data_IF_509789283436
#
_entry.id   IF_509789283436
#
_cell.length_a   1.000
_cell.length_b   1.000
_cell.length_c   1.000
_cell.angle_alpha   90.00
_cell.angle_beta   90.00
_cell.angle_gamma   90.00
#
_symmetry.space_group_name_H-M   'P 1'
#
loop_
_entity.id
_entity.type
_entity.pdbx_description
1 polymer ?
#
# COMPACT_ATOMS: atom_id res chain seq x y z
N UNK A 1 -18.66 13.61 -5.85
CA UNK A 1 -17.82 13.33 -6.61
C UNK A 1 -16.71 12.38 -5.51
N UNK A 2 -15.54 11.55 -5.61
CA UNK A 2 -14.88 11.37 -5.18
C UNK A 2 -13.65 11.02 -6.09
N UNK A 3 -12.31 11.94 -5.58
CA UNK A 3 -11.34 11.58 -6.42
C UNK A 3 -10.13 10.89 -5.51
N UNK A 4 -8.89 10.52 -6.14
CA UNK A 4 -7.72 10.33 -5.44
C UNK A 4 -6.78 10.83 -5.50
N UNK A 5 -5.66 10.63 -4.62
CA UNK A 5 -4.44 11.52 -5.06
C UNK A 5 -3.11 10.34 -4.20
N UNK A 6 -2.31 10.21 -5.14
CA UNK A 6 -1.20 9.94 -5.38
C UNK A 6 0.11 10.63 -5.12
N UNK A 7 0.95 11.57 -4.00
CA UNK A 7 1.91 12.20 -4.67
C UNK A 7 2.86 11.34 -5.05
N UNK A 8 3.74 11.59 -5.51
CA UNK A 8 5.26 11.23 -6.24
C UNK A 8 6.09 11.76 -4.86
N UNK A 9 6.17 10.51 -4.07
CA UNK A 9 7.01 10.09 -2.47
C UNK A 9 8.25 10.75 -2.77
N UNK A 10 9.22 10.56 -3.78
CA UNK A 10 10.58 11.43 -4.17
C UNK A 10 10.55 13.07 -3.75
N UNK A 11 9.56 13.20 -4.48
CA UNK A 11 9.00 14.71 -3.81
C UNK A 11 8.57 15.38 -2.89
N UNK A 12 7.35 14.59 -2.56
CA UNK A 12 6.61 15.06 -1.08
C UNK A 12 6.78 14.36 -0.27
N UNK A 13 7.90 13.34 0.44
CA UNK A 13 7.68 12.14 1.58
C UNK A 13 6.46 11.85 1.05
N UNK A 14 6.72 11.32 2.48
CA UNK A 14 5.91 9.96 3.30
C UNK A 14 4.83 10.66 4.14
N UNK A 15 3.30 9.87 4.03
CA UNK A 15 2.27 10.68 4.61
C UNK A 15 1.61 11.90 4.41
N UNK A 16 0.54 12.46 4.88
CA UNK A 16 -0.18 13.77 4.72
C UNK A 16 0.64 14.99 5.29
N UNK A 17 2.09 15.37 4.36
CA UNK A 17 2.53 16.26 4.34
C UNK A 17 1.81 17.90 4.31
N UNK A 18 2.29 18.99 4.55
CA UNK A 18 1.61 20.11 4.22
C UNK A 18 1.66 20.54 2.83
N UNK A 19 2.71 20.32 1.77
CA UNK A 19 2.59 20.53 0.68
C UNK A 19 1.72 19.33 0.06
N UNK A 20 1.57 18.04 0.41
CA UNK A 20 0.15 17.16 -0.24
C UNK A 20 -0.57 17.77 0.15
N UNK A 21 -1.23 18.29 1.45
CA UNK A 21 -2.57 18.82 1.32
C UNK A 21 -2.62 20.13 0.48
N UNK A 22 -1.75 21.18 0.77
CA UNK A 22 -2.09 22.16 -0.94
C UNK A 22 -1.77 21.69 -1.99
N UNK A 23 -1.46 20.83 -1.89
CA UNK A 23 -1.16 19.42 -3.74
C UNK A 23 -3.15 19.93 -3.54
N UNK A 24 -3.44 18.57 -2.57
CA UNK A 24 -5.34 18.46 -2.67
C UNK A 24 -5.93 19.37 -2.25
N UNK A 25 -5.78 20.47 -2.28
CA UNK A 25 -6.68 21.79 -2.15
C UNK A 25 -6.19 22.34 -3.61
N UNK A 26 -5.42 22.48 -4.15
CA UNK A 26 -5.23 23.61 -5.06
C UNK A 26 -6.17 22.72 -6.39
N UNK A 27 -6.11 20.88 -5.98
CA UNK A 27 -6.08 20.18 -7.80
C UNK A 27 -7.97 19.66 -7.38
N UNK A 28 -8.33 19.68 -6.23
CA UNK A 28 -9.87 19.06 -6.00
C UNK A 28 -10.24 20.03 -5.29
N UNK A 29 -9.70 21.13 -4.53
CA UNK A 29 -10.50 21.71 -3.72
C UNK A 29 -11.38 20.83 -3.12
N UNK A 30 -11.31 20.06 -1.85
CA UNK A 30 -12.17 19.11 -1.47
C UNK A 30 -12.82 19.24 -0.08
N UNK A 31 -14.21 19.09 0.37
CA UNK A 31 -14.80 19.37 1.26
C UNK A 31 -14.08 18.57 2.55
N UNK A 32 -13.62 17.14 1.79
CA UNK A 32 -13.27 16.20 2.87
C UNK A 32 -12.06 15.22 2.41
N UNK A 33 -10.70 15.19 3.05
CA UNK A 33 -9.90 14.74 3.12
C UNK A 33 -9.27 13.29 3.54
N UNK A 34 -9.29 12.06 2.91
CA UNK A 34 -9.21 10.77 4.15
C UNK A 34 -8.06 10.30 3.34
N UNK A 35 -7.33 9.96 4.42
CA UNK A 35 -5.79 9.14 4.11
C UNK A 35 -6.20 7.60 4.52
N UNK A 36 -5.79 7.20 3.39
CA UNK A 36 -5.39 5.53 3.65
C UNK A 36 -4.14 5.51 3.51
N UNK A 37 -4.09 4.13 4.84
CA UNK A 37 -2.95 3.80 5.05
C UNK A 37 -1.57 4.67 5.25
N UNK A 38 -1.82 5.57 6.18
CA UNK A 38 -1.43 6.97 6.44
C UNK A 38 -1.87 7.87 7.24
N UNK A 39 -1.03 8.65 7.71
CA UNK A 39 -2.00 10.19 8.81
C UNK A 39 -1.45 9.70 9.96
N UNK A 40 -1.16 9.37 10.83
CA UNK A 40 -1.02 8.96 12.41
C UNK A 40 -0.19 9.69 13.22
N UNK A 41 0.49 10.32 12.39
CA UNK A 41 2.00 11.32 12.63
C UNK A 41 1.59 12.11 11.75
N UNK A 42 0.87 12.49 10.82
CA UNK A 42 0.60 13.48 10.27
C UNK A 42 0.44 14.97 10.44
N UNK A 43 0.73 15.39 12.10
CA UNK A 43 0.09 16.89 12.83
C UNK A 43 0.21 17.54 11.85
N UNK A 44 1.19 18.44 11.18
CA UNK A 44 1.26 19.57 10.99
C UNK A 44 0.50 19.23 9.19
N UNK A 45 0.55 18.06 8.40
CA UNK A 45 -0.39 18.39 7.28
C UNK A 45 -1.55 18.18 7.72
N UNK A 46 -2.46 17.50 8.42
CA UNK A 46 -3.73 17.59 8.89
C UNK A 46 -4.15 19.06 9.37
N UNK A 47 -3.05 19.96 9.95
CA UNK A 47 -3.47 20.71 10.65
C UNK A 47 -3.29 22.25 9.09
N UNK A 48 -2.19 21.92 8.02
CA UNK A 48 -2.56 23.05 6.60
C UNK A 48 -3.67 22.64 5.65
N UNK A 49 -4.13 20.81 6.21
CA UNK A 49 -5.56 20.73 5.20
C UNK A 49 -6.86 21.25 5.60
N UNK A 50 -7.06 21.72 7.48
CA UNK A 50 -7.98 21.89 8.09
C UNK A 50 -7.94 23.67 7.91
N UNK A 51 -6.63 24.17 7.51
CA UNK A 51 -6.31 25.57 7.40
C UNK A 51 -6.58 26.19 5.89
N UNK A 52 -6.95 25.27 4.83
CA UNK A 52 -7.79 25.43 4.12
C UNK A 52 -8.91 24.86 4.07
N UNK A 53 -9.70 24.41 5.05
CA UNK A 53 -11.19 24.36 5.37
C UNK A 53 -11.43 23.09 4.85
N UNK A 54 -10.86 22.03 4.98
CA UNK A 54 -11.09 20.39 4.54
C UNK A 54 -10.91 20.32 5.65
N UNK A 55 -12.22 19.55 6.21
CA UNK A 55 -11.96 18.42 7.10
C UNK A 55 -11.24 16.80 7.06
N UNK A 56 -10.82 16.44 7.98
CA UNK A 56 -9.86 15.42 7.75
C UNK A 56 -10.06 14.24 8.54
N UNK A 57 -10.53 12.86 7.96
CA UNK A 57 -10.27 11.38 8.28
C UNK A 57 -9.03 10.74 8.30
N UNK A 58 -8.35 10.24 9.27
CA UNK A 58 -7.56 9.71 8.83
C UNK A 58 -7.30 7.76 9.29
N UNK A 59 -7.03 6.92 8.02
CA UNK A 59 -7.30 5.74 8.13
C UNK A 59 -5.87 4.88 8.08
N UNK A 60 -5.31 4.26 9.19
CA UNK A 60 -3.94 3.76 9.53
C UNK A 60 -3.90 3.08 10.01
N UNK A 61 -2.93 1.88 10.46
CA UNK A 61 -2.86 1.01 11.42
C UNK A 61 -1.15 1.08 11.73
N UNK A 62 -0.33 1.84 11.46
CA UNK A 62 0.96 2.43 12.16
C UNK A 62 0.96 2.41 13.37
N UNK A 63 2.01 2.21 13.81
CA UNK A 63 2.05 2.40 15.27
C UNK A 63 2.65 3.92 15.48
N UNK A 64 2.16 4.44 16.94
CA UNK A 64 2.39 5.50 17.09
C UNK A 64 2.90 5.51 18.95
N UNK A 65 3.81 6.46 19.32
CA UNK A 65 3.87 6.71 20.47
C UNK A 65 3.06 8.24 21.74
N UNK A 66 2.93 8.89 19.76
CA UNK A 66 2.47 10.41 19.88
C UNK A 66 1.01 10.31 20.11
N UNK A 67 0.56 11.24 20.58
CA UNK A 67 -1.34 11.72 20.64
C UNK A 67 -1.18 11.72 19.27
N UNK A 68 -2.60 11.35 18.86
CA UNK A 68 -2.78 11.56 17.51
C UNK A 68 -2.96 12.87 17.02
N UNK A 69 -2.82 12.92 15.55
CA UNK A 69 -3.68 14.67 14.95
C UNK A 69 -4.95 14.88 15.33
N UNK A 70 -4.82 16.07 15.54
CA UNK A 70 -6.60 17.12 15.44
C UNK A 70 -7.17 16.80 14.49
N UNK A 71 -7.90 15.64 13.96
CA UNK A 71 -8.91 15.53 12.83
C UNK A 71 -10.03 15.04 13.44
N UNK A 72 -11.04 15.48 12.25
CA UNK A 72 -12.39 14.58 12.82
C UNK A 72 -12.20 13.54 13.30
N UNK A 73 -11.80 12.69 12.75
CA UNK A 73 -11.85 11.04 13.18
C UNK A 73 -10.55 10.70 12.77
N UNK A 74 -10.00 9.89 13.60
CA UNK A 74 -8.59 8.69 13.64
C UNK A 74 -9.54 7.21 13.21
N UNK A 75 -9.32 6.41 12.89
CA UNK A 75 -9.32 5.40 12.82
C UNK A 75 -8.03 4.90 12.75
N UNK A 76 -7.44 3.53 13.77
CA UNK A 76 -6.07 3.26 13.81
C UNK A 76 -6.80 1.93 15.33
N UNK A 77 -6.45 0.82 14.70
CA UNK A 77 -6.46 -0.17 15.53
C UNK A 77 -5.39 0.03 16.51
N UNK A 78 -4.40 0.34 16.33
CA UNK A 78 -3.17 0.80 16.76
C UNK A 78 -2.58 1.99 17.84
N UNK A 79 -4.00 2.96 17.72
CA UNK A 79 -3.75 4.02 18.49
C UNK A 79 -4.32 3.66 19.64
N UNK A 80 -4.06 4.34 21.15
CA UNK A 80 -3.76 4.50 22.48
C UNK A 80 -5.18 4.48 23.15
N UNK A 81 -5.45 2.94 23.86
CA UNK A 81 -7.33 3.04 24.04
C UNK A 81 -8.17 2.27 23.22
N UNK A 82 -7.50 1.65 21.86
CA UNK A 82 -8.34 1.33 20.60
C UNK A 82 -9.03 0.01 20.87
N UNK A 83 -10.06 -0.46 21.27
CA UNK A 83 -10.72 -2.21 21.63
C UNK A 83 -10.70 -2.74 20.64
N UNK A 84 -10.36 -2.35 19.55
CA UNK A 84 -10.45 -3.36 18.32
C UNK A 84 -9.15 -4.73 18.84
N UNK A 85 -10.05 -5.70 18.59
CA UNK A 85 -8.92 -6.82 18.78
C UNK A 85 -8.03 -7.44 17.84
N UNK A 86 -8.03 -7.00 16.67
CA UNK A 86 -6.53 -7.34 15.98
C UNK A 86 -6.08 -5.85 15.60
N UNK A 87 -4.62 -6.22 16.02
CA UNK A 87 -4.00 -5.17 16.24
C UNK A 87 -2.85 -5.26 14.88
N UNK A 88 -2.98 -6.46 14.03
CA UNK A 88 -2.30 -6.63 12.65
C UNK A 88 -2.76 -6.66 11.40
N UNK A 89 -4.13 -5.51 11.13
CA UNK A 89 -4.68 -5.24 10.55
C UNK A 89 -3.30 -4.43 9.48
N UNK A 90 -3.54 -4.32 8.38
CA UNK A 90 -2.96 -3.61 6.82
C UNK A 90 -3.79 -2.33 6.83
N UNK A 91 -3.18 -1.28 6.13
CA UNK A 91 -4.34 -0.29 6.16
C UNK A 91 -5.62 -0.33 5.38
N UNK A 92 -5.46 -1.34 4.02
CA UNK A 92 -6.71 -2.07 3.40
C UNK A 92 -7.66 -2.85 4.27
N UNK A 93 -7.14 -3.10 4.92
CA UNK A 93 -8.32 -4.16 6.12
C UNK A 93 -8.68 -3.06 6.59
N UNK A 94 -8.31 -1.70 7.55
CA UNK A 94 -8.87 -0.78 8.10
C UNK A 94 -9.90 0.12 7.22
N UNK A 95 -9.30 0.41 5.75
CA UNK A 95 -10.15 0.88 5.30
C UNK A 95 -11.86 0.04 5.05
N UNK A 96 -11.27 -1.36 4.81
CA UNK A 96 -12.39 -2.33 4.52
C UNK A 96 -13.70 -2.23 5.42
N UNK A 97 -12.83 -2.30 6.65
CA UNK A 97 -13.90 -2.21 8.24
C UNK A 97 -15.00 -0.86 8.26
N UNK A 98 -14.18 0.30 7.79
CA UNK A 98 -14.84 1.80 7.06
C UNK A 98 -15.75 1.44 6.25
N UNK A 99 -15.50 0.73 5.33
CA UNK A 99 -16.51 0.46 4.59
C UNK A 99 -17.52 -0.36 5.04
N UNK A 100 -17.37 -1.22 5.21
CA UNK A 100 -18.52 -2.44 5.99
C UNK A 100 -19.25 -1.82 6.90
N UNK A 101 -18.46 -0.49 8.33
CA UNK A 101 -19.47 -0.24 8.63
C UNK A 101 -20.67 1.25 7.88
N UNK A 102 -19.60 1.78 7.32
CA UNK A 102 -20.55 2.71 6.51
C UNK A 102 -21.89 1.70 5.73
N UNK A 103 -21.56 1.13 5.38
CA UNK A 103 -22.91 0.32 3.82
C UNK A 103 -23.88 0.02 5.35
N UNK A 104 -23.07 -0.78 6.45
CA UNK A 104 -24.58 -1.38 7.33
C UNK A 104 -25.31 0.01 7.87
N UNK A 105 -25.04 1.38 8.21
CA UNK A 105 -25.57 2.76 8.48
C UNK A 105 -26.17 2.72 7.37
N UNK A 106 -25.86 2.99 6.36
CA UNK A 106 -26.96 3.60 4.87
C UNK A 106 -27.88 2.34 5.06
N UNK A 107 -27.43 1.13 4.83
CA UNK A 107 -29.15 0.28 5.03
C UNK A 107 -29.63 0.32 6.20
N UNK A 108 -29.15 0.79 7.48
CA UNK A 108 -30.33 1.30 8.69
C UNK A 108 -31.06 2.28 8.59
N UNK A 109 -30.75 3.32 7.20
CA UNK A 109 -31.06 4.52 6.92
C UNK A 109 -32.17 4.45 5.76
N UNK A 110 -32.05 3.31 5.19
CA UNK A 110 -32.77 2.87 3.85
C UNK A 110 -32.22 3.07 2.68
N UNK A 111 -31.05 3.40 2.88
CA UNK A 111 -30.03 3.74 1.36
C UNK A 111 -29.52 2.59 0.96
N UNK A 112 -29.41 2.47 -0.50
CA UNK A 112 -28.52 1.38 -1.20
C UNK A 112 -27.26 1.16 -0.53
N UNK A 113 -26.75 0.41 -1.18
CA UNK A 113 -24.88 0.41 -0.55
C UNK A 113 -24.80 -0.41 -1.43
N UNK A 114 -23.24 -0.58 -1.49
CA UNK A 114 -22.21 -1.26 -2.99
C UNK A 114 -22.22 -3.26 -2.06
N UNK A 115 -22.16 -3.54 -2.09
CA UNK A 115 -21.80 -5.23 -1.71
C UNK A 115 -20.24 -5.25 -1.03
N UNK A 116 -19.67 -4.75 0.33
CA UNK A 116 -18.41 -4.58 0.60
C UNK A 116 -17.81 -5.86 0.17
N UNK A 117 -18.42 -6.84 0.37
CA UNK A 117 -17.56 -8.14 0.11
C UNK A 117 -16.67 -8.21 -1.09
N UNK A 118 -17.49 -7.63 -2.22
CA UNK A 118 -16.64 -7.53 -3.31
C UNK A 118 -15.52 -6.70 -3.50
N UNK A 119 -14.99 -6.10 -2.23
CA UNK A 119 -13.64 -5.53 -2.00
C UNK A 119 -12.51 -6.73 -1.51
N UNK A 120 -12.88 -8.03 -0.82
CA UNK A 120 -12.10 -9.25 -0.42
C UNK A 120 -10.69 -9.22 -0.68
N UNK A 121 -11.04 -9.29 -2.64
CA UNK A 121 -9.72 -9.87 -3.38
C UNK A 121 -8.66 -8.44 -3.12
N UNK A 122 -8.86 -7.10 -2.73
CA UNK A 122 -7.89 -6.14 -2.56
C UNK A 122 -7.19 -5.92 -1.31
N UNK A 123 -8.48 -6.73 -0.43
CA UNK A 123 -7.92 -7.03 0.92
C UNK A 123 -7.09 -8.04 1.36
N UNK A 124 -7.49 -8.76 0.31
CA UNK A 124 -6.64 -10.25 0.66
C UNK A 124 -4.57 -9.71 0.09
N UNK A 125 -5.07 -9.40 -1.04
CA UNK A 125 -3.52 -8.61 -1.81
C UNK A 125 -3.41 -8.09 -1.24
N UNK A 126 -3.94 -6.74 -0.46
CA UNK A 126 -3.03 -5.63 0.22
C UNK A 126 -2.81 -6.13 1.50
N UNK A 127 -3.24 -6.99 2.50
CA UNK A 127 -2.61 -7.57 3.65
C UNK A 127 -1.42 -8.45 3.83
N UNK A 128 -1.92 -9.35 2.35
CA UNK A 128 -0.41 -10.21 1.88
C UNK A 128 1.45 -9.72 1.82
N UNK A 129 0.34 -8.18 1.07
CA UNK A 129 2.04 -7.65 0.22
C UNK A 129 2.26 -6.44 1.45
N UNK A 130 1.70 -6.10 2.23
CA UNK A 130 1.73 -5.33 3.22
C UNK A 130 2.63 -6.53 4.37
N UNK A 131 2.63 -7.71 3.97
CA UNK A 131 3.31 -8.40 4.96
C UNK A 131 2.70 -8.37 6.81
N UNK A 132 1.48 -8.11 6.67
CA UNK A 132 0.66 -8.04 8.41
C UNK A 132 1.13 -9.22 8.77
N UNK A 133 1.04 -9.41 9.67
CA UNK A 133 1.35 -10.44 10.72
C UNK A 133 -0.67 -11.21 10.68
N UNK A 134 -0.39 -12.66 10.63
CA UNK A 134 -1.84 -13.45 10.07
C UNK A 134 -2.05 -13.81 11.28
N UNK A 135 -2.87 -13.03 12.00
CA UNK A 135 -3.83 -12.67 13.10
C UNK A 135 -4.72 -13.86 12.78
N UNK A 136 -6.16 -14.34 13.69
CA UNK A 136 -7.03 -14.60 13.50
C UNK A 136 -8.04 -14.12 13.02
N UNK A 137 -8.31 -12.96 12.33
CA UNK A 137 -8.54 -11.80 11.43
C UNK A 137 -8.24 -11.59 9.96
N UNK A 138 -7.08 -11.46 9.84
CA UNK A 138 -6.38 -11.78 8.97
C UNK A 138 -6.83 -12.87 7.91
N UNK A 139 -6.47 -14.03 8.65
CA UNK A 139 -6.79 -14.88 7.96
C UNK A 139 -8.26 -15.31 7.54
N UNK A 140 -9.30 -15.14 7.74
CA UNK A 140 -9.97 -14.84 7.78
C UNK A 140 -10.23 -13.99 6.32
N UNK A 141 -10.22 -12.62 6.54
CA UNK A 141 -10.27 -11.85 5.53
C UNK A 141 -9.27 -12.34 4.13
N UNK A 142 -8.24 -12.56 4.48
CA UNK A 142 -7.40 -13.28 3.44
C UNK A 142 -8.03 -14.96 2.60
N UNK A 143 -8.47 -15.58 3.81
CA UNK A 143 -8.84 -16.52 3.22
C UNK A 143 -10.73 -16.46 1.76
N UNK A 144 -10.99 -15.40 2.84
CA UNK A 144 -12.47 -15.05 1.98
C UNK A 144 -11.85 -14.60 0.43
N UNK A 145 -10.97 -13.42 0.42
CA UNK A 145 -10.59 -12.56 -0.89
C UNK A 145 -9.55 -14.15 -1.82
N UNK A 146 -9.20 -14.75 -1.41
CA UNK A 146 -8.60 -15.82 -1.87
C UNK A 146 -9.39 -16.75 -2.77
N UNK A 147 -10.51 -17.17 -1.91
CA UNK A 147 -11.79 -18.10 -2.26
C UNK A 147 -12.17 -17.04 -3.77
N UNK A 148 -12.46 -16.08 -3.41
CA UNK A 148 -13.10 -15.17 -4.53
C UNK A 148 -11.98 -14.94 -5.60
N UNK A 149 -10.84 -14.79 -5.80
CA UNK A 149 -10.10 -15.04 -6.57
C UNK A 149 -10.04 -16.10 -7.40
N UNK A 150 -9.70 -17.16 -6.40
CA UNK A 150 -10.03 -19.26 -7.26
C UNK A 150 -11.28 -18.93 -8.08
N UNK A 151 -12.25 -18.61 -7.78
CA UNK A 151 -13.22 -18.29 -8.50
C UNK A 151 -13.40 -17.72 -9.60
N UNK A 152 -12.78 -16.86 -9.60
CA UNK A 152 -12.75 -15.58 -10.95
C UNK A 152 -13.82 -14.22 -10.72
N UNK A 153 -13.98 -14.44 -9.12
CA UNK A 153 -15.09 -13.10 -8.72
C UNK A 153 -13.94 -12.31 -8.10
N UNK A 154 -12.63 -11.81 -8.88
CA UNK A 154 -11.87 -11.28 -8.79
C UNK A 154 -11.83 -9.63 -9.95
N UNK A 155 -11.10 -8.72 -9.42
CA UNK A 155 -10.96 -7.57 -10.50
C UNK A 155 -10.27 -8.01 -11.65
N UNK A 156 -10.44 -6.82 -12.78
CA UNK A 156 -9.96 -7.29 -14.21
C UNK A 156 -8.30 -7.64 -13.57
N UNK A 157 -8.11 -6.36 -13.13
CA UNK A 157 -6.46 -6.44 -13.18
C UNK A 157 -5.90 -6.95 -12.02
N UNK A 158 -6.05 -8.03 -11.39
CA UNK A 158 -5.88 -9.06 -10.75
C UNK A 158 -6.05 -10.52 -11.52
N UNK A 159 -6.95 -10.39 -12.33
CA UNK A 159 -7.33 -11.68 -13.26
C UNK A 159 -5.96 -11.25 -14.27
N UNK A 160 -5.42 -10.11 -14.98
CA UNK A 160 -4.42 -10.02 -15.83
C UNK A 160 -2.81 -9.79 -15.38
N UNK A 161 -2.76 -9.40 -14.23
CA UNK A 161 -1.68 -9.81 -13.57
C UNK A 161 -1.46 -11.55 -13.00
N UNK A 162 -2.65 -11.97 -12.89
CA UNK A 162 -2.18 -13.64 -12.47
C UNK A 162 -1.19 -14.22 -13.80
N UNK A 163 -1.99 -13.84 -15.35
CA UNK A 163 -2.29 -14.34 -16.20
C UNK A 163 -0.68 -14.26 -16.58
N UNK A 164 -0.43 -12.58 -16.67
CA UNK A 164 0.80 -12.11 -17.13
C UNK A 164 2.17 -12.93 -16.16
N UNK A 165 1.58 -13.66 -15.05
CA UNK A 165 2.70 -14.04 -14.38
C UNK A 165 2.81 -15.83 -14.36
N UNK A 166 1.69 -16.05 -15.00
CA UNK A 166 1.76 -17.52 -15.49
C UNK A 166 1.04 -18.42 -14.27
N UNK A 167 0.25 -17.59 -13.57
CA UNK A 167 -0.59 -18.10 -12.77
C UNK A 167 -2.11 -18.58 -12.75
N UNK A 168 -2.55 -19.58 -12.51
CA UNK A 168 -4.01 -20.41 -12.45
C UNK A 168 -4.54 -19.48 -11.55
N UNK A 169 -5.47 -18.77 -11.29
CA UNK A 169 -6.45 -18.42 -10.20
C UNK A 169 -7.04 -19.88 -9.28
N UNK A 170 -7.20 -20.70 -9.84
CA UNK A 170 -8.18 -22.15 -9.55
C UNK A 170 -6.68 -22.58 -8.27
N UNK A 171 -5.34 -22.65 -8.76
CA UNK A 171 -4.56 -23.30 -8.01
C UNK A 171 -3.53 -21.71 -6.95
N UNK A 172 -4.04 -20.71 -7.17
CA UNK A 172 -3.63 -19.50 -6.39
C UNK A 172 -3.51 -20.13 -4.57
N UNK A 173 -2.25 -19.32 -4.06
CA UNK A 173 -2.01 -19.74 -2.90
C UNK A 173 -1.87 -18.29 -2.24
N UNK A 174 -2.06 -18.40 -0.72
CA UNK A 174 -2.18 -16.70 -0.24
C UNK A 174 -0.75 -16.24 -0.35
N UNK A 175 0.47 -16.71 -0.24
CA UNK A 175 1.38 -16.36 -0.54
C UNK A 175 1.81 -15.81 -2.20
N UNK A 176 1.12 -16.52 -3.40
CA UNK A 176 1.36 -15.75 -4.21
C UNK A 176 1.05 -14.16 -4.54
N UNK A 177 -0.06 -14.02 -3.52
CA UNK A 177 -0.80 -12.74 -3.71
C UNK A 177 0.61 -11.46 -3.00
N UNK A 178 0.90 -12.11 -2.25
CA UNK A 178 2.40 -11.21 -2.03
C UNK A 178 4.13 -11.56 -2.29
N UNK A 179 4.32 -12.42 -3.16
CA UNK A 179 5.30 -12.96 -3.82
C UNK A 179 5.76 -12.74 -5.13
N UNK A 180 4.20 -12.83 -6.07
CA UNK A 180 3.71 -12.89 -7.46
C UNK A 180 3.02 -11.32 -7.53
N UNK A 181 2.42 -11.03 -6.94
CA UNK A 181 1.43 -10.03 -7.30
C UNK A 181 1.83 -8.42 -6.93
N UNK A 182 1.86 -8.43 -5.85
CA UNK A 182 3.02 -8.16 -4.87
C UNK A 182 3.99 -7.02 -5.32
N UNK A 183 4.51 -7.33 -5.60
CA UNK A 183 6.24 -7.02 -6.13
C UNK A 183 5.90 -6.39 -7.93
N UNK A 184 4.88 -6.53 -8.76
CA UNK A 184 4.62 -6.40 -9.94
C UNK A 184 4.04 -4.92 -9.27
N UNK A 185 2.79 -4.88 -8.61
CA UNK A 185 2.57 -3.31 -8.19
C UNK A 185 3.39 -2.61 -7.66
N UNK A 186 4.24 -2.87 -6.56
CA UNK A 186 4.66 -2.34 -5.80
C UNK A 186 6.40 -1.61 -6.47
N UNK A 187 6.56 -2.39 -7.84
CA UNK A 187 7.33 -1.62 -8.95
C UNK A 187 6.88 -0.43 -9.16
N UNK A 188 5.66 0.02 -9.47
CA UNK A 188 5.26 1.21 -9.91
C UNK A 188 5.76 2.30 -9.28
N UNK A 189 5.76 1.87 -7.71
CA UNK A 189 5.77 3.67 -6.74
C UNK A 189 7.38 3.22 -6.51
N UNK A 190 8.24 2.15 -6.98
CA UNK A 190 9.69 2.27 -6.84
C UNK A 190 10.18 3.03 -7.91
N UNK A 191 9.64 2.86 -9.32
CA UNK A 191 10.75 2.92 -10.47
C UNK A 191 10.06 3.92 -11.47
N UNK A 192 8.77 4.53 -10.80
CA UNK A 192 7.85 5.71 -11.67
C UNK A 192 6.83 6.12 -10.90
N UNK A 193 5.52 6.39 -10.71
CA UNK A 193 4.34 6.72 -10.16
C UNK A 193 3.47 5.50 -9.86
N UNK A 194 2.85 5.18 -8.67
CA UNK A 194 2.32 4.10 -8.29
C UNK A 194 0.56 4.51 -8.94
N UNK A 195 0.07 5.35 -10.07
CA UNK A 195 -1.06 5.66 -10.58
C UNK A 195 -1.17 3.85 -11.37
N UNK A 196 -0.25 3.55 -12.32
CA UNK A 196 -0.44 2.80 -13.19
C UNK A 196 -1.00 1.39 -12.25
N UNK A 197 -0.18 1.08 -10.93
CA UNK A 197 -0.67 -0.11 -10.18
C UNK A 197 -2.24 0.41 -9.87
N UNK A 198 -2.52 1.65 -9.76
CA UNK A 198 -3.98 2.04 -9.09
C UNK A 198 -4.94 1.80 -10.20
N UNK A 199 -4.40 2.06 -11.79
CA UNK A 199 -5.33 1.98 -12.45
C UNK A 199 -5.67 0.81 -12.65
N UNK A 200 -4.72 -0.04 -13.07
CA UNK A 200 -4.46 -1.06 -13.42
C UNK A 200 -5.96 -2.38 -11.95
N UNK A 201 -5.67 -1.79 -10.83
CA UNK A 201 -6.60 -2.25 -10.30
C UNK A 201 -8.04 -1.95 -10.08
N UNK A 202 -8.58 -0.39 -10.79
CA UNK A 202 -9.47 -0.16 -11.36
C UNK A 202 -10.40 0.07 -12.28
N UNK A 203 -9.19 -0.63 -13.27
CA UNK A 203 -9.74 -1.04 -14.46
C UNK A 203 -10.83 -1.84 -14.62
N UNK A 204 -11.78 -1.39 -15.46
CA UNK A 204 -13.64 -2.12 -15.80
C UNK A 204 -13.59 -3.51 -16.62
N UNK A 205 -12.22 -2.99 -17.59
CA UNK A 205 -12.13 -4.31 -18.45
C UNK A 205 -11.20 -4.90 -19.01
N UNK A 206 -10.75 -5.97 -19.02
CA UNK A 206 -9.71 -6.57 -19.31
C UNK A 206 -9.01 -6.32 -19.89
N UNK A 207 -8.92 -5.88 -21.28
CA UNK A 207 -8.19 -4.79 -22.23
C UNK A 207 -6.81 -4.05 -21.63
N UNK A 208 -8.33 -3.07 -20.77
CA UNK A 208 -6.87 -2.24 -19.76
C UNK A 208 -6.20 -2.59 -19.35
N UNK A 209 -6.87 -3.43 -18.80
CA UNK A 209 -6.30 -4.34 -17.34
C UNK A 209 -4.92 -5.11 -18.09
N UNK A 210 -4.80 -5.55 -19.15
CA UNK A 210 -3.55 -6.53 -19.60
C UNK A 210 -2.68 -4.95 -19.86
N UNK A 211 -3.20 -4.24 -20.76
CA UNK A 211 -2.24 -3.41 -21.25
C UNK A 211 -1.55 -2.64 -20.01
N UNK A 212 -1.82 -2.73 -18.64
CA UNK A 212 -1.22 -1.71 -17.17
C UNK A 212 -0.52 -3.09 -16.76
N UNK A 213 -0.93 -4.26 -17.02
CA UNK A 213 -0.59 -5.14 -15.57
C UNK A 213 0.89 -5.45 -16.72
N UNK A 214 0.83 -5.38 -18.10
CA UNK A 214 2.08 -5.52 -18.76
C UNK A 214 2.98 -4.46 -18.78
N UNK A 215 2.64 -3.07 -18.32
CA UNK A 215 3.58 -1.93 -17.71
C UNK A 215 4.36 -2.70 -15.97
N UNK A 216 3.29 -3.13 -15.35
CA UNK A 216 3.49 -3.36 -13.88
C UNK A 216 4.24 -4.51 -13.76
N UNK A 217 4.79 -5.12 -15.04
CA UNK A 217 5.36 -6.34 -14.86
C UNK A 217 6.83 -5.93 -15.95
N UNK A 218 7.15 -5.15 -16.45
CA UNK A 218 8.25 -4.37 -16.92
C UNK A 218 9.01 -3.94 -16.30
N UNK A 219 8.19 -3.19 -15.61
CA UNK A 219 9.26 -2.21 -14.42
C UNK A 219 9.20 -3.28 -13.17
N UNK A 220 8.68 -4.18 -12.71
CA UNK A 220 9.08 -5.31 -12.03
C UNK A 220 10.05 -5.98 -12.74
N UNK A 221 10.68 -6.47 -14.14
CA UNK A 221 11.42 -7.13 -14.16
C UNK A 221 12.76 -5.93 -14.31
N UNK A 222 12.57 -4.43 -14.27
CA UNK A 222 13.96 -3.81 -14.26
C UNK A 222 14.14 -3.43 -13.21
N UNK A 223 13.03 -3.16 -12.55
CA UNK A 223 13.42 -3.23 -10.73
C UNK A 223 14.75 -4.75 -10.33
N UNK A 224 14.02 -5.52 -11.11
CA UNK A 224 15.05 -6.98 -10.57
C UNK A 224 16.32 -6.74 -10.90
N UNK A 225 16.93 -6.21 -12.01
CA UNK A 225 17.89 -5.72 -12.87
C UNK A 225 18.19 -4.92 -12.02
N UNK A 226 17.92 -3.61 -11.35
CA UNK A 226 18.73 -2.68 -10.56
C UNK A 226 18.94 -3.36 -9.39
N UNK A 227 18.17 -4.13 -8.81
CA UNK A 227 18.56 -5.00 -7.54
C UNK A 227 19.64 -5.55 -7.52
N UNK A 228 19.56 -6.58 -8.85
CA UNK A 228 20.95 -7.58 -8.84
C UNK A 228 21.97 -7.04 -9.10
N UNK A 229 22.23 -5.89 -9.94
CA UNK A 229 23.43 -4.44 -10.23
C UNK A 229 24.00 -4.10 -8.98
N UNK A 230 23.06 -3.41 -8.18
CA UNK A 230 23.30 -2.58 -6.71
C UNK A 230 23.73 -4.05 -5.78
N UNK A 231 23.26 -4.97 -5.55
CA UNK A 231 23.77 -6.06 -4.78
C UNK A 231 25.30 -6.80 -4.96
N UNK A 232 25.23 -6.70 -6.74
CA UNK A 232 26.72 -7.31 -6.90
C UNK A 232 27.89 -6.10 -6.48
N UNK A 233 27.70 -5.04 -7.24
CA UNK A 233 28.88 -4.18 -6.37
C UNK A 233 28.99 -3.52 -4.93
N UNK A 234 27.45 -3.29 -3.89
CA UNK A 234 27.49 -3.66 -2.96
C UNK A 234 28.34 -4.87 -2.26
N UNK A 235 28.38 -6.11 -2.94
CA UNK A 235 29.29 -7.50 -2.41
C UNK A 235 30.33 -7.43 -2.83
N UNK A 236 30.80 -6.49 -4.31
CA UNK A 236 31.98 -6.38 -4.48
C UNK A 236 32.70 -5.13 -3.52
N UNK A 237 32.06 -4.15 -2.55
CA UNK A 237 32.68 -3.07 -1.95
C UNK A 237 32.99 -3.43 -0.64
N UNK A 238 32.08 -4.66 0.11
CA UNK A 238 32.44 -5.37 1.14
C UNK A 238 33.34 -6.31 1.02
N UNK A 239 34.08 -7.03 0.21
CA UNK A 239 34.89 -7.55 0.00
C UNK A 239 36.39 -6.69 -0.56
N UNK A 240 36.45 -6.00 -0.53
CA UNK A 240 37.49 -4.85 -0.28
C UNK A 240 37.79 -4.43 0.99
N UNK A 241 36.63 -4.27 1.77
CA UNK A 241 36.09 -4.07 3.27
C UNK A 241 37.62 -5.03 4.27
N UNK A 242 38.75 -4.67 4.70
CA UNK A 242 39.34 -5.45 5.99
C UNK A 242 38.55 -5.38 7.05
N UNK A 243 37.54 -6.39 7.39
CA UNK A 243 37.04 -6.26 8.47
C UNK A 243 37.79 -7.45 9.74
N UNK A 244 37.60 -6.20 11.23
CA UNK A 244 38.42 -7.16 11.79
C UNK A 244 36.97 -8.31 12.49
N UNK A 245 37.63 -9.58 12.37
CA UNK A 245 36.63 -10.80 12.94
C UNK A 245 36.53 -10.42 14.43
N UNK A 246 37.34 -9.88 14.90
CA UNK A 246 37.17 -9.65 16.84
C UNK A 246 36.25 -8.47 16.67
N UNK A 247 36.23 -7.47 15.65
CA UNK A 247 35.85 -5.58 16.84
C UNK A 247 34.95 -5.61 15.05
N UNK A 248 33.61 -6.63 15.03
CA UNK A 248 32.69 -6.08 13.90
C UNK A 248 31.95 -4.91 13.72
N UNK A 249 31.90 -3.98 12.87
CA UNK A 249 31.41 -2.98 13.40
C UNK A 249 29.67 -3.44 13.94
N UNK A 250 29.03 -1.85 14.25
CA UNK A 250 26.96 -2.99 14.63
C UNK A 250 27.28 -2.25 13.36
N UNK A 251 27.33 -1.59 12.38
CA UNK A 251 26.33 -1.33 11.16
C UNK A 251 27.26 -1.17 10.04
N UNK A 252 27.58 -1.52 8.92
CA UNK A 252 27.94 -1.23 7.55
C UNK A 252 26.89 -0.23 6.67
N UNK A 253 27.64 1.42 6.13
CA UNK A 253 26.78 1.96 5.52
C UNK A 253 27.40 2.07 4.26
N UNK A 254 26.69 1.83 3.39
CA UNK A 254 27.45 1.91 1.91
C UNK A 254 26.78 2.91 0.99
N UNK A 255 27.72 3.46 -0.01
CA UNK A 255 26.26 4.45 -0.57
C UNK A 255 27.31 4.68 -2.38
N UNK A 256 26.17 4.65 -3.16
CA UNK A 256 26.91 5.13 -4.16
C UNK A 256 25.34 5.92 -5.14
N UNK A 257 26.15 6.99 -5.66
CA UNK A 257 25.46 8.30 -5.89
C UNK A 257 24.69 7.91 -6.76
N UNK A 258 25.23 6.75 -7.53
CA UNK A 258 23.89 6.32 -9.33
C UNK A 258 23.51 4.81 -8.41
N UNK A 259 23.25 4.40 -7.02
CA UNK A 259 22.58 3.39 -6.97
C UNK A 259 20.59 4.35 -6.41
N UNK A 260 19.65 3.32 -7.52
CA UNK A 260 18.31 4.20 -7.62
C UNK A 260 17.84 3.97 -5.86
N UNK A 261 16.96 5.03 -5.60
CA UNK A 261 16.48 5.39 -4.22
C UNK A 261 15.54 4.05 -3.69
N UNK A 262 14.63 3.94 -4.80
CA UNK A 262 13.57 3.40 -4.88
C UNK A 262 13.95 1.20 -4.25
N UNK A 263 15.25 1.52 -4.96
CA UNK A 263 15.64 -0.27 -4.83
C UNK A 263 16.37 -0.63 -3.53
N UNK A 264 17.33 0.71 -3.29
CA UNK A 264 18.32 0.58 -2.10
C UNK A 264 17.85 0.08 -0.78
N UNK A 265 16.81 0.42 -0.65
CA UNK A 265 16.14 -0.40 0.45
C UNK A 265 15.28 -1.56 0.42
N UNK A 266 15.56 -2.46 -0.56
CA UNK A 266 15.43 -3.84 -0.91
C UNK A 266 16.93 -4.86 -0.59
N UNK A 267 17.72 -3.88 -1.11
CA UNK A 267 19.00 -4.72 -0.83
C UNK A 267 19.60 -4.59 0.51
N UNK A 268 19.11 -3.62 1.08
CA UNK A 268 19.88 -3.26 3.07
C UNK A 268 19.36 -4.50 3.31
N UNK A 269 17.88 -4.54 2.89
CA UNK A 269 16.91 -5.76 3.95
C UNK A 269 17.51 -7.46 3.21
#
# INVERSE_FOLDING_TARGET
>A
QVEYLVPDRFKYGYGLTPAIADLAFCTYTPDLLITVDNGISSHTGVAQAQAHGMQVIITDHHLTTKPTPDAEAVVNPNQLGCPFPSKALAGVGVAFYVLANLATHRKKLGKSTAAVVQYLDLVALGTYADVASLDYNNRILIDAGLKRIQQGQCRPGITALLDIAGRDPASLKAQDLGFVLGPRINAAGRMETMDIGIECLLAQDLNQAYALAQQLNQLNVERRQVEGKIKQEALAELETIQLDTQDLPSALIMYEPHWHQGVIGIVAG
#
